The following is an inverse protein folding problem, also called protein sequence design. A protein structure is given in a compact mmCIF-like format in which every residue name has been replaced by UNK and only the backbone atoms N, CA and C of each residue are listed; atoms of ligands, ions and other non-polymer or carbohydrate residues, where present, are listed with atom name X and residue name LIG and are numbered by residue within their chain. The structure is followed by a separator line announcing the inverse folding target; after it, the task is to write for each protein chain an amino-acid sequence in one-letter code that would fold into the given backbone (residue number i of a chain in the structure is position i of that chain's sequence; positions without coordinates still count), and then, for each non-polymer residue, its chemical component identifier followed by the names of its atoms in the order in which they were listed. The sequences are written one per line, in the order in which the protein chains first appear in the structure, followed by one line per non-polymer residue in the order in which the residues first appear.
data_IF_943008444869
#
_entry.id   IF_943008444869
#
_cell.length_a   1.000
_cell.length_b   1.000
_cell.length_c   1.000
_cell.angle_alpha   90.00
_cell.angle_beta   90.00
_cell.angle_gamma   90.00
#
_symmetry.space_group_name_H-M   'P 1'
#
loop_
_entity.id
_entity.type
_entity.pdbx_description
1 polymer ?
#
# COMPACT_ATOMS: atom_id res chain seq x y z
N UNK A 1 -19.95 30.07 62.48
CA UNK A 1 -21.26 29.65 61.32
C UNK A 1 -21.52 30.67 60.79
N UNK A 2 -20.85 29.87 59.68
CA UNK A 2 -21.48 30.29 58.17
C UNK A 2 -20.86 29.53 57.51
N UNK A 3 -21.70 28.41 56.14
CA UNK A 3 -21.65 27.94 55.19
C UNK A 3 -20.75 28.37 54.17
N UNK A 4 -19.71 28.07 53.43
CA UNK A 4 -19.11 27.96 52.12
C UNK A 4 -20.39 28.49 51.13
N UNK A 5 -19.53 28.90 50.40
CA UNK A 5 -20.29 29.16 49.18
C UNK A 5 -19.86 28.22 48.09
N UNK A 6 -20.96 27.31 47.25
CA UNK A 6 -20.28 26.82 45.61
C UNK A 6 -19.83 27.31 45.05
N UNK A 7 -18.70 27.12 44.56
CA UNK A 7 -17.84 27.16 42.97
C UNK A 7 -18.90 26.99 41.77
N UNK A 8 -19.41 28.49 41.44
CA UNK A 8 -19.96 28.41 39.86
C UNK A 8 -18.97 28.39 38.55
N UNK A 9 -18.84 26.90 38.50
CA UNK A 9 -17.47 26.13 36.86
C UNK A 9 -18.66 26.88 35.87
N UNK A 10 -17.73 27.99 35.04
CA UNK A 10 -18.19 28.30 33.90
C UNK A 10 -17.16 28.06 33.01
N UNK A 11 -17.05 26.79 32.55
CA UNK A 11 -17.17 27.31 30.65
C UNK A 11 -15.67 27.88 30.39
N UNK A 12 -14.70 27.73 29.85
CA UNK A 12 -14.16 27.08 29.28
C UNK A 12 -14.00 26.00 27.72
N UNK A 13 -14.70 27.08 26.69
CA UNK A 13 -14.60 26.43 25.71
C UNK A 13 -12.94 26.03 25.19
N UNK A 14 -12.88 25.47 24.32
CA UNK A 14 -11.42 25.03 23.94
C UNK A 14 -11.39 26.23 22.30
N UNK A 15 -10.93 26.69 22.16
CA UNK A 15 -10.72 27.78 20.93
C UNK A 15 -9.63 26.73 20.09
N UNK A 16 -10.18 25.38 19.01
CA UNK A 16 -9.64 25.12 17.89
C UNK A 16 -8.53 26.09 16.98
N UNK A 17 -7.48 25.42 17.54
CA UNK A 17 -6.34 26.30 16.73
C UNK A 17 -6.80 26.64 15.63
N UNK A 18 -6.51 27.80 14.30
CA UNK A 18 -6.91 27.88 13.48
C UNK A 18 -5.78 28.01 12.81
N UNK A 19 -5.96 27.10 11.36
CA UNK A 19 -4.74 26.44 10.76
C UNK A 19 -3.69 26.38 9.73
N UNK A 20 -2.70 27.52 10.48
CA UNK A 20 -2.22 28.69 9.83
C UNK A 20 -0.83 29.08 10.73
N UNK A 21 -0.48 27.67 11.47
CA UNK A 21 0.79 27.66 12.29
C UNK A 21 1.26 26.86 12.49
N UNK A 22 1.71 25.97 11.29
CA UNK A 22 2.67 24.38 11.39
C UNK A 22 3.67 25.21 10.76
N UNK A 23 4.92 25.67 11.31
CA UNK A 23 6.08 25.78 11.26
C UNK A 23 6.61 24.78 10.27
N UNK A 24 7.04 24.95 8.74
CA UNK A 24 7.66 24.13 8.13
C UNK A 24 8.87 23.36 9.17
N UNK A 25 8.52 22.28 9.50
CA UNK A 25 9.47 20.94 10.00
C UNK A 25 10.28 20.48 8.84
N UNK A 26 11.73 21.01 8.66
CA UNK A 26 12.07 20.08 7.56
C UNK A 26 11.89 18.33 7.83
N UNK A 27 11.27 17.77 6.60
CA UNK A 27 11.52 16.25 7.07
C UNK A 27 12.64 15.36 7.34
N UNK A 28 12.47 14.55 8.37
CA UNK A 28 13.63 14.13 9.04
C UNK A 28 14.54 13.85 7.58
N UNK A 29 15.64 14.22 7.38
CA UNK A 29 16.74 13.91 6.51
C UNK A 29 16.63 12.33 6.32
N UNK A 30 16.67 12.49 5.16
CA UNK A 30 16.21 10.37 4.66
C UNK A 30 17.59 10.33 5.05
N UNK A 31 17.59 8.61 5.39
CA UNK A 31 19.48 8.00 5.49
C UNK A 31 19.44 7.65 4.25
N UNK A 32 20.76 8.78 4.04
CA UNK A 32 21.46 9.14 2.73
C UNK A 32 21.93 7.58 2.04
N UNK A 33 20.98 6.86 1.78
CA UNK A 33 21.34 5.83 0.98
C UNK A 33 22.23 5.46 0.30
N UNK A 34 23.17 4.46 -0.04
CA UNK A 34 24.87 4.44 -0.25
C UNK A 34 24.52 4.02 -1.71
N UNK A 35 23.82 5.05 -1.74
CA UNK A 35 23.86 4.70 -3.85
C UNK A 35 24.59 4.27 -4.64
N UNK A 36 26.40 5.33 -4.08
CA UNK A 36 27.61 4.37 -4.78
C UNK A 36 27.87 3.01 -4.39
N UNK A 37 27.69 2.33 -3.38
CA UNK A 37 27.78 1.31 -2.95
C UNK A 37 27.07 0.54 -3.46
N UNK A 38 25.99 0.43 -3.56
CA UNK A 38 24.61 0.24 -4.44
C UNK A 38 25.03 -0.24 -5.86
N UNK A 39 25.29 0.90 -6.53
CA UNK A 39 25.75 1.04 -8.07
C UNK A 39 27.46 0.37 -8.23
N UNK A 40 27.86 0.75 -7.20
CA UNK A 40 29.59 -0.34 -7.58
C UNK A 40 29.19 -2.14 -7.01
N UNK A 41 28.43 -2.38 -6.77
CA UNK A 41 27.68 -3.60 -6.13
C UNK A 41 27.11 -4.27 -7.72
N UNK A 42 26.12 -3.44 -8.32
CA UNK A 42 25.64 -4.19 -9.72
C UNK A 42 26.64 -3.71 -10.73
N UNK A 43 27.49 -3.27 -10.42
CA UNK A 43 28.02 -3.30 -11.69
C UNK A 43 29.47 -4.44 -11.61
N UNK A 44 29.85 -4.76 -10.61
CA UNK A 44 30.53 -6.23 -10.29
C UNK A 44 29.82 -7.50 -10.65
N UNK A 45 27.99 -7.54 -10.31
CA UNK A 45 27.28 -8.37 -10.36
C UNK A 45 27.29 -8.57 -11.88
N UNK A 46 26.93 -7.18 -13.01
CA UNK A 46 26.71 -7.43 -14.62
C UNK A 46 28.34 -7.98 -14.86
N UNK A 47 29.06 -7.73 -14.53
CA UNK A 47 30.62 -8.41 -14.91
C UNK A 47 30.80 -10.08 -14.36
N UNK A 48 30.45 -10.15 -13.64
CA UNK A 48 30.66 -11.65 -12.86
C UNK A 48 29.19 -12.32 -13.14
N UNK A 49 28.17 -11.80 -14.08
CA UNK A 49 27.10 -12.52 -14.97
C UNK A 49 27.28 -12.35 -16.34
N UNK A 50 28.87 -11.96 -16.91
CA UNK A 50 28.90 -11.73 -18.23
C UNK A 50 27.79 -10.98 -19.40
N UNK A 51 27.09 -9.98 -18.05
CA UNK A 51 25.60 -9.08 -18.51
C UNK A 51 26.62 -7.55 -19.26
N UNK A 52 26.07 -6.77 -20.46
CA UNK A 52 26.34 -5.66 -20.45
C UNK A 52 25.34 -5.03 -19.66
N UNK A 53 25.82 -4.28 -18.84
CA UNK A 53 25.32 -3.25 -18.03
C UNK A 53 25.51 -1.90 -18.60
N UNK A 54 24.55 -1.11 -18.78
CA UNK A 54 24.33 -0.18 -19.82
C UNK A 54 24.78 1.26 -18.81
N UNK A 55 25.75 2.01 -19.06
CA UNK A 55 25.57 3.07 -17.60
C UNK A 55 25.20 4.23 -18.61
N UNK A 56 23.82 4.65 -18.10
CA UNK A 56 23.47 6.01 -18.38
C UNK A 56 23.88 7.17 -18.16
N UNK A 57 24.19 7.76 -18.55
CA UNK A 57 24.86 9.46 -18.74
C UNK A 57 23.60 9.76 -18.22
N UNK A 58 23.31 10.64 -16.92
CA UNK A 58 22.45 11.23 -16.90
C UNK A 58 22.51 12.73 -17.37
N UNK A 59 21.44 13.09 -17.93
CA UNK A 59 21.54 14.02 -19.00
C UNK A 59 21.84 15.27 -17.84
N UNK A 60 23.36 16.47 -18.33
CA UNK A 60 23.74 17.46 -17.62
C UNK A 60 23.16 18.72 -18.09
N UNK A 61 22.58 19.64 -16.93
CA UNK A 61 22.34 20.79 -17.86
C UNK A 61 23.21 21.34 -17.34
N UNK A 62 23.78 22.55 -18.11
CA UNK A 62 25.56 22.79 -18.30
C UNK A 62 25.30 23.99 -18.07
N UNK A 63 24.06 24.58 -17.17
CA UNK A 63 23.86 25.66 -16.13
C UNK A 63 24.03 24.91 -14.93
N UNK A 64 24.35 24.37 -14.48
CA UNK A 64 24.39 23.98 -13.32
C UNK A 64 25.01 22.62 -12.68
N UNK A 65 25.99 22.61 -13.14
CA UNK A 65 27.31 21.86 -13.21
C UNK A 65 27.86 21.98 -12.20
N UNK A 66 28.66 23.19 -11.48
CA UNK A 66 28.58 23.55 -10.52
C UNK A 66 28.25 23.24 -9.23
N UNK A 67 27.35 22.96 -9.08
CA UNK A 67 26.04 22.90 -7.43
C UNK A 67 25.82 21.05 -7.89
N UNK A 68 26.36 20.38 -9.08
CA UNK A 68 25.90 19.14 -8.43
C UNK A 68 27.15 17.90 -8.30
N UNK A 69 27.78 17.13 -7.19
CA UNK A 69 28.36 16.09 -7.42
C UNK A 69 28.25 15.19 -8.60
N UNK A 70 29.08 15.67 -9.42
CA UNK A 70 29.64 14.35 -10.49
C UNK A 70 28.22 13.44 -10.63
N UNK A 71 27.10 13.51 -11.35
CA UNK A 71 26.12 13.02 -12.08
C UNK A 71 26.35 11.31 -12.20
N UNK A 72 26.17 10.65 -10.90
CA UNK A 72 26.62 9.48 -10.92
C UNK A 72 26.22 8.44 -12.92
N UNK A 73 26.97 7.92 -12.76
CA UNK A 73 26.50 7.09 -14.14
C UNK A 73 25.65 5.74 -13.43
N UNK A 74 24.32 5.79 -13.43
CA UNK A 74 23.41 4.74 -13.06
C UNK A 74 23.27 3.53 -13.95
N UNK A 75 23.81 2.38 -14.03
CA UNK A 75 23.99 0.67 -13.84
C UNK A 75 22.56 0.61 -14.50
N UNK A 76 22.35 0.48 -15.53
CA UNK A 76 21.14 -0.19 -16.31
C UNK A 76 21.08 -1.63 -16.42
N UNK A 77 20.55 -2.57 -15.86
CA UNK A 77 20.67 -4.11 -15.92
C UNK A 77 19.62 -4.20 -17.69
N UNK A 78 20.26 -5.19 -18.59
CA UNK A 78 19.51 -4.89 -19.40
C UNK A 78 18.01 -6.73 -19.35
N UNK A 79 16.98 -5.98 -19.59
CA UNK A 79 16.14 -7.06 -18.92
C UNK A 79 15.92 -8.93 -19.45
N UNK A 80 16.30 -9.18 -18.13
CA UNK A 80 16.42 -10.84 -18.46
C UNK A 80 15.62 -11.47 -19.57
N UNK A 81 15.99 -12.16 -20.64
CA UNK A 81 14.90 -12.85 -22.31
C UNK A 81 13.77 -13.34 -21.25
N UNK A 82 14.06 -14.01 -20.17
CA UNK A 82 13.22 -14.94 -19.56
C UNK A 82 11.88 -14.24 -18.80
N UNK A 83 12.29 -12.85 -18.06
CA UNK A 83 11.25 -11.93 -17.77
C UNK A 83 10.35 -10.99 -18.76
N UNK A 84 11.05 -11.02 -19.51
CA UNK A 84 10.67 -10.14 -21.07
C UNK A 84 9.23 -11.14 -21.50
N UNK A 85 9.72 -12.68 -21.72
CA UNK A 85 9.00 -13.76 -22.12
C UNK A 85 7.99 -13.70 -21.63
N UNK A 86 7.76 -13.76 -20.42
CA UNK A 86 6.73 -14.07 -19.26
C UNK A 86 5.33 -12.76 -19.06
N UNK A 87 6.22 -11.30 -19.45
CA UNK A 87 5.78 -10.11 -18.90
C UNK A 87 4.93 -9.97 -20.09
N UNK A 88 6.08 -10.10 -21.50
CA UNK A 88 5.10 -9.98 -23.31
C UNK A 88 4.00 -10.63 -22.91
N UNK A 89 3.97 -12.15 -22.99
CA UNK A 89 2.98 -13.07 -23.23
C UNK A 89 1.50 -12.72 -21.89
N UNK A 90 1.96 -12.22 -21.27
CA UNK A 90 0.54 -11.37 -20.04
C UNK A 90 0.36 -10.43 -20.70
N UNK A 91 1.02 -9.60 -21.50
CA UNK A 91 0.44 -8.34 -22.07
C UNK A 91 -0.41 -8.07 -23.27
N UNK A 92 -0.39 -9.34 -23.89
CA UNK A 92 -1.38 -9.87 -25.11
C UNK A 92 -2.63 -10.02 -24.68
N UNK A 93 -3.20 -9.91 -23.57
CA UNK A 93 -4.16 -9.95 -23.39
C UNK A 93 -4.81 -9.35 -22.03
N UNK A 94 -4.27 -8.56 -21.62
CA UNK A 94 -3.91 -7.77 -20.10
C UNK A 94 -5.38 -7.92 -19.72
N UNK A 95 -6.87 -7.33 -20.14
CA UNK A 95 -8.47 -7.59 -19.44
C UNK A 95 -8.32 -8.79 -19.30
N UNK A 96 -8.18 -9.99 -20.16
CA UNK A 96 -8.94 -11.64 -19.69
C UNK A 96 -7.72 -12.49 -19.10
N UNK A 97 -6.77 -11.65 -18.85
CA UNK A 97 -5.70 -12.03 -17.95
C UNK A 97 -6.41 -12.97 -16.87
N UNK A 98 -6.09 -14.51 -16.40
CA UNK A 98 -6.63 -15.15 -15.28
C UNK A 98 -6.44 -14.65 -13.81
N UNK A 99 -6.81 -15.04 -12.87
CA UNK A 99 -6.20 -14.78 -11.67
C UNK A 99 -5.17 -16.28 -11.11
N UNK A 100 -4.19 -15.22 -10.50
CA UNK A 100 -2.74 -16.27 -10.12
C UNK A 100 -3.16 -17.65 -9.66
N UNK A 101 -2.39 -18.69 -10.31
CA UNK A 101 -3.26 -20.02 -10.05
C UNK A 101 -2.95 -20.18 -8.47
N UNK A 102 -3.96 -21.01 -7.86
CA UNK A 102 -3.76 -21.38 -6.72
C UNK A 102 -2.49 -22.73 -6.10
N UNK A 103 -1.53 -22.63 -7.08
CA UNK A 103 -0.93 -23.52 -6.86
C UNK A 103 0.23 -22.45 -6.92
N UNK A 104 0.47 -21.49 -7.40
CA UNK A 104 1.60 -20.67 -7.12
C UNK A 104 1.22 -19.78 -5.54
N UNK A 105 -0.13 -19.63 -5.82
CA UNK A 105 -0.66 -19.11 -4.09
C UNK A 105 0.30 -19.98 -2.85
N UNK A 106 0.28 -21.13 -2.86
CA UNK A 106 0.52 -22.05 -2.29
C UNK A 106 1.97 -21.84 -1.57
N UNK A 107 2.79 -21.79 -2.70
CA UNK A 107 4.28 -21.57 -2.24
C UNK A 107 4.86 -20.21 -1.60
N UNK A 108 3.91 -19.22 -1.06
CA UNK A 108 4.59 -18.06 -0.41
C UNK A 108 3.35 -17.93 0.45
N UNK A 109 3.10 -18.63 1.90
CA UNK A 109 1.93 -19.18 2.30
C UNK A 109 2.47 -18.40 3.85
N UNK A 110 1.63 -17.53 4.33
CA UNK A 110 1.69 -16.63 5.35
C UNK A 110 0.63 -16.86 6.06
N UNK A 111 0.75 -17.56 7.60
CA UNK A 111 -0.27 -17.72 8.48
C UNK A 111 -1.41 -17.04 8.95
N UNK A 112 -2.82 -17.56 8.41
CA UNK A 112 -3.83 -16.75 8.27
C UNK A 112 -4.13 -15.81 9.55
N UNK A 113 -4.09 -16.19 10.52
CA UNK A 113 -4.05 -15.45 11.56
C UNK A 113 -3.62 -13.81 11.98
N UNK A 114 -4.34 -13.59 11.55
CA UNK A 114 -4.04 -11.63 11.86
C UNK A 114 -3.54 -11.10 10.56
N UNK A 115 -3.46 -11.97 9.35
CA UNK A 115 -3.16 -11.49 8.19
C UNK A 115 -3.87 -12.39 6.55
N UNK A 116 -5.06 -12.44 7.50
CA UNK A 116 -6.63 -12.39 6.49
C UNK A 116 -6.48 -11.97 5.18
N UNK A 117 -6.08 -10.20 5.13
CA UNK A 117 -6.52 -9.64 4.37
C UNK A 117 -5.30 -9.85 3.13
N UNK A 118 -4.53 -10.81 3.15
CA UNK A 118 -3.31 -10.98 2.39
C UNK A 118 -3.88 -11.74 0.79
N UNK A 119 -5.33 -12.82 1.81
CA UNK A 119 -5.94 -13.82 0.69
C UNK A 119 -7.55 -13.49 0.91
N UNK A 120 -8.09 -12.62 0.97
CA UNK A 120 -9.03 -11.98 0.86
C UNK A 120 -9.07 -10.34 0.81
N UNK A 121 -9.62 -10.09 -0.17
CA UNK A 121 -10.35 -8.82 -0.64
C UNK A 121 -11.23 -8.05 0.60
N UNK A 122 -11.39 -6.88 0.97
CA UNK A 122 -12.48 -5.96 2.15
C UNK A 122 -13.09 -6.40 1.50
N UNK A 123 -14.29 -6.83 2.48
CA UNK A 123 -16.04 -6.92 2.20
C UNK A 123 -16.60 -5.17 2.08
N UNK A 124 -16.99 -4.47 1.15
CA UNK A 124 -17.79 -3.48 1.77
C UNK A 124 -18.52 -3.52 2.85
N UNK A 125 -18.68 -2.38 3.77
CA UNK A 125 -19.31 -2.44 4.85
C UNK A 125 -20.49 -2.46 4.96
N UNK A 126 -21.87 -2.93 6.06
CA UNK A 126 -23.12 -3.67 5.58
C UNK A 126 -23.61 -2.31 5.29
N UNK A 127 -23.28 -1.31 5.84
CA UNK A 127 -24.52 0.22 5.49
C UNK A 127 -23.96 0.74 3.84
N UNK A 128 -22.99 0.92 3.34
CA UNK A 128 -22.38 0.83 1.96
C UNK A 128 -23.28 0.30 0.89
N UNK A 129 -22.89 -1.01 1.34
CA UNK A 129 -23.48 -2.25 1.03
C UNK A 129 -24.88 -2.58 0.63
N UNK A 130 -25.36 -2.43 1.95
CA UNK A 130 -26.73 -2.55 1.78
C UNK A 130 -27.61 -1.42 0.73
N UNK A 131 -27.08 0.20 1.54
CA UNK A 131 -27.38 0.92 0.27
C UNK A 131 -27.47 1.11 -1.57
N UNK A 132 -26.43 0.21 -1.89
CA UNK A 132 -25.85 -0.02 -3.03
C UNK A 132 -26.95 -1.21 -3.10
N UNK A 133 -27.07 -1.98 -2.54
CA UNK A 133 -28.44 -3.72 -2.69
C UNK A 133 -29.51 -2.64 -2.68
N UNK A 134 -30.23 -1.90 -1.79
CA UNK A 134 -31.70 -1.41 -2.01
C UNK A 134 -31.78 -0.53 -3.24
N UNK A 135 -30.69 0.02 -3.43
CA UNK A 135 -30.68 0.67 -4.91
C UNK A 135 -30.84 -0.24 -6.26
N UNK A 136 -30.21 -1.04 -6.28
CA UNK A 136 -30.74 -2.11 -7.40
C UNK A 136 -32.00 -2.51 -6.95
N UNK A 137 -32.27 -2.93 -5.99
CA UNK A 137 -33.28 -3.60 -5.56
C UNK A 137 -34.66 -3.11 -6.25
N UNK A 138 -34.75 -1.72 -5.88
CA UNK A 138 -35.68 -0.63 -6.22
C UNK A 138 -36.45 -0.70 -7.44
N UNK A 139 -35.63 -1.06 -8.67
CA UNK A 139 -36.11 -1.48 -10.01
C UNK A 139 -36.25 0.32 -10.33
N UNK A 140 -35.95 1.20 -10.00
CA UNK A 140 -36.99 2.59 -10.46
C UNK A 140 -35.43 2.78 -11.91
N UNK A 141 -36.03 3.04 -13.00
CA UNK A 141 -35.60 3.02 -14.02
C UNK A 141 -34.92 4.78 -14.06
N UNK A 142 -33.35 5.34 -13.53
CA UNK A 142 -33.10 6.50 -13.54
C UNK A 142 -32.70 6.69 -14.96
N UNK A 143 -32.37 7.77 -15.48
CA UNK A 143 -32.72 7.86 -16.51
C UNK A 143 -31.09 8.00 -16.84
N UNK A 144 -30.41 7.61 -16.29
CA UNK A 144 -28.62 7.35 -16.66
C UNK A 144 -28.68 5.55 -16.50
N UNK A 145 -28.11 4.78 -17.39
CA UNK A 145 -27.88 3.79 -17.94
C UNK A 145 -27.43 3.14 -16.41
N UNK A 146 -27.37 1.65 -16.50
CA UNK A 146 -26.06 1.11 -15.13
C UNK A 146 -24.85 1.81 -15.02
N UNK A 147 -24.27 2.36 -14.16
CA UNK A 147 -22.71 2.31 -14.00
C UNK A 147 -22.02 1.05 -14.66
N UNK A 148 -21.97 0.63 -15.48
CA UNK A 148 -20.82 0.02 -15.68
C UNK A 148 -19.52 -0.27 -15.45
N UNK A 149 -18.97 1.25 -15.21
CA UNK A 149 -17.99 1.78 -15.01
C UNK A 149 -17.86 1.25 -13.74
N UNK A 150 -18.61 2.01 -12.94
CA UNK A 150 -17.81 1.44 -11.53
C UNK A 150 -17.96 0.28 -11.13
N UNK A 151 -18.68 -0.92 -11.46
CA UNK A 151 -18.95 -2.10 -11.67
C UNK A 151 -17.09 -2.96 -11.88
N UNK A 152 -17.35 -2.35 -13.29
CA UNK A 152 -15.59 -2.59 -13.90
C UNK A 152 -14.77 -2.34 -13.03
N UNK A 153 -14.52 -0.90 -12.43
CA UNK A 153 -13.91 0.04 -11.31
C UNK A 153 -13.78 -1.00 -10.27
N UNK A 154 -14.73 -1.36 -9.51
CA UNK A 154 -14.27 -2.18 -8.40
C UNK A 154 -13.83 -3.88 -8.83
N UNK A 155 -14.10 -4.83 -10.05
CA UNK A 155 -14.01 -5.45 -10.36
C UNK A 155 -12.32 -5.50 -10.67
N UNK A 156 -11.73 -4.40 -11.31
CA UNK A 156 -10.37 -3.89 -11.50
C UNK A 156 -9.52 -4.04 -10.09
N UNK A 157 -9.98 -2.64 -8.92
CA UNK A 157 -9.49 -3.16 -8.11
C UNK A 157 -9.56 -4.45 -7.20
N UNK A 158 -10.40 -5.32 -7.05
CA UNK A 158 -10.45 -6.84 -6.56
C UNK A 158 -9.10 -7.47 -7.01
N UNK A 159 -8.80 -7.40 -8.59
CA UNK A 159 -7.63 -8.23 -9.21
C UNK A 159 -6.45 -7.07 -8.30
N UNK A 160 -6.29 -6.11 -8.64
CA UNK A 160 -5.12 -5.27 -8.25
C UNK A 160 -4.83 -5.70 -6.39
N UNK A 161 -5.80 -5.40 -6.31
CA UNK A 161 -5.75 -5.90 -4.20
C UNK A 161 -4.95 -7.35 -4.09
N UNK A 162 -5.94 -8.59 -4.87
CA UNK A 162 -5.24 -9.81 -4.87
C UNK A 162 -3.99 -9.85 -5.81
N UNK A 163 -3.43 -9.42 -6.57
CA UNK A 163 -2.31 -9.01 -7.22
C UNK A 163 -1.29 -8.88 -6.78
N UNK A 164 -1.66 -7.43 -5.75
CA UNK A 164 -0.47 -7.04 -5.10
C UNK A 164 -0.13 -7.48 -3.33
N UNK A 165 -1.85 -8.34 -3.11
CA UNK A 165 -1.26 -8.98 -2.02
C UNK A 165 -0.82 -10.36 -1.82
N UNK A 166 -1.01 -10.62 -3.47
CA UNK A 166 0.38 -12.29 -3.63
C UNK A 166 1.72 -11.34 -3.74
N UNK A 167 2.08 -10.27 -4.41
CA UNK A 167 3.09 -9.73 -4.45
C UNK A 167 4.13 -9.43 -2.78
N UNK A 168 2.99 -8.91 -2.51
CA UNK A 168 3.65 -9.08 -0.78
C UNK A 168 4.31 -9.99 -0.26
N UNK A 169 3.54 -11.07 -0.32
CA UNK A 169 3.95 -12.56 0.10
C UNK A 169 4.70 -13.42 -0.48
N UNK A 170 5.28 -13.15 -1.71
CA UNK A 170 6.09 -12.79 -1.85
C UNK A 170 7.60 -12.23 -1.75
N UNK A 171 7.67 -11.53 -1.48
CA UNK A 171 8.58 -10.00 -1.30
C UNK A 171 8.83 -10.43 0.11
N UNK A 172 8.29 -10.36 1.31
CA UNK A 172 7.96 -11.39 2.74
C UNK A 172 8.92 -12.71 2.56
N UNK A 173 8.68 -13.42 1.49
CA UNK A 173 9.15 -14.45 1.81
C UNK A 173 10.84 -14.51 1.16
N UNK A 174 10.97 -13.52 0.14
CA UNK A 174 12.28 -13.12 -0.39
C UNK A 174 12.88 -12.26 0.82
N UNK A 175 12.28 -11.78 1.55
CA UNK A 175 13.13 -10.72 2.28
C UNK A 175 13.93 -12.09 3.59
N UNK A 176 12.81 -12.84 4.01
CA UNK A 176 12.95 -13.78 5.11
C UNK A 176 14.15 -15.11 4.25
N UNK A 177 14.22 -15.24 3.00
CA UNK A 177 15.25 -15.87 2.43
C UNK A 177 16.67 -15.69 2.24
N UNK A 178 16.34 -14.03 1.97
CA UNK A 178 18.35 -12.89 1.69
C UNK A 178 18.26 -12.56 3.03
N UNK A 179 17.40 -12.56 4.41
CA UNK A 179 18.18 -12.60 5.55
C UNK A 179 18.73 -13.44 6.06
N UNK A 180 18.53 -14.54 5.83
CA UNK A 180 18.85 -16.18 6.15
C UNK A 180 20.11 -16.12 5.95
N UNK A 181 20.33 -16.05 4.03
CA UNK A 181 21.49 -16.07 3.24
C UNK A 181 22.40 -14.99 3.72
N UNK A 182 22.27 -13.68 3.80
CA UNK A 182 23.09 -12.50 4.78
C UNK A 182 23.06 -13.21 6.06
N UNK A 183 22.70 -13.79 6.83
CA UNK A 183 23.38 -14.26 8.18
C UNK A 183 24.18 -15.63 8.20
N UNK A 184 24.40 -16.67 6.71
CA UNK A 184 25.21 -17.51 6.10
C UNK A 184 26.07 -16.64 6.33
N UNK A 185 26.46 -16.25 5.30
CA UNK A 185 27.81 -15.21 4.60
C UNK A 185 28.37 -14.45 6.31
N UNK A 186 27.64 -13.80 6.72
CA UNK A 186 28.09 -13.23 8.50
C UNK A 186 28.92 -14.51 8.88
N UNK A 187 28.02 -15.65 8.88
CA UNK A 187 28.55 -16.75 9.84
C UNK A 187 29.45 -17.78 9.37
N UNK A 188 29.86 -17.48 8.31
CA UNK A 188 31.27 -18.14 7.13
C UNK A 188 32.20 -17.30 7.32
N UNK A 189 32.01 -16.09 7.97
CA UNK A 189 33.36 -14.97 8.23
C UNK A 189 34.10 -15.60 9.42
N UNK A 190 33.34 -15.79 10.21
CA UNK A 190 33.96 -17.10 11.27
C UNK A 190 34.99 -17.90 11.55
N UNK A 191 35.07 -18.44 10.01
CA UNK A 191 35.89 -19.53 9.45
C UNK A 191 37.13 -18.98 9.14
N UNK A 192 37.25 -17.33 8.50
CA UNK A 192 38.16 -16.94 7.85
C UNK A 192 39.92 -17.29 8.46
N UNK A 193 39.74 -17.06 9.56
CA UNK A 193 41.04 -17.72 10.18
C UNK A 193 42.00 -18.91 9.96
N UNK A 194 40.93 -19.55 9.92
CA UNK A 194 41.11 -21.42 9.35
C UNK A 194 41.74 -21.93 8.11
N UNK A 195 40.87 -20.82 7.11
CA UNK A 195 41.75 -20.93 5.58
C UNK A 195 42.75 -20.14 5.13
N UNK A 196 44.27 -20.48 5.84
CA UNK A 196 45.15 -19.92 6.16
C UNK A 196 46.14 -19.84 4.94
N UNK A 197 45.06 -20.80 3.41
CA UNK A 197 46.52 -20.64 2.14
C UNK A 197 45.03 -18.83 1.81
N UNK A 198 44.39 -18.86 1.17
CA UNK A 198 43.73 -18.00 0.52
C UNK A 198 42.97 -16.56 1.50
N UNK A 199 43.81 -16.34 2.09
CA UNK A 199 43.17 -14.84 3.09
C UNK A 199 42.23 -13.51 2.55
N UNK A 200 43.09 -13.08 2.00
CA UNK A 200 42.20 -12.47 0.87
C UNK A 200 41.70 -12.17 0.01
N UNK A 201 41.79 -12.72 -1.18
CA UNK A 201 40.83 -13.21 -1.72
C UNK A 201 39.31 -13.90 -1.57
N UNK A 202 39.90 -14.91 -0.19
CA UNK A 202 38.07 -15.63 0.37
C UNK A 202 37.79 -14.19 0.91
N UNK A 203 38.61 -13.28 2.12
CA UNK A 203 37.49 -11.92 2.57
C UNK A 203 37.25 -11.50 1.22
N UNK A 204 37.13 -11.07 0.58
CA UNK A 204 36.75 -10.59 -0.72
C UNK A 204 35.39 -11.14 -1.07
N UNK A 205 35.45 -12.08 -1.30
CA UNK A 205 34.32 -13.06 -1.65
C UNK A 205 33.66 -13.27 -0.49
N UNK A 206 33.77 -13.17 0.79
CA UNK A 206 32.38 -13.37 1.95
C UNK A 206 32.05 -11.90 1.57
N UNK A 207 32.78 -10.90 1.91
CA UNK A 207 32.44 -9.64 1.60
C UNK A 207 31.07 -9.31 0.47
N UNK A 208 31.80 -9.46 -0.33
CA UNK A 208 30.54 -9.73 -1.67
C UNK A 208 29.23 -10.60 -1.51
N UNK A 209 29.59 -11.84 -1.12
CA UNK A 209 28.29 -12.89 -1.12
C UNK A 209 27.00 -11.96 0.16
N UNK A 210 27.92 -11.27 1.32
CA UNK A 210 27.18 -10.49 2.07
C UNK A 210 26.62 -9.34 1.92
N UNK A 211 27.17 -8.50 0.71
CA UNK A 211 26.53 -7.40 0.17
C UNK A 211 25.63 -7.61 -1.40
N UNK A 212 25.68 -8.71 -1.70
CA UNK A 212 24.92 -9.40 -2.69
C UNK A 212 23.50 -9.75 -1.84
N UNK A 213 23.55 -10.22 -0.63
CA UNK A 213 22.32 -10.90 0.20
C UNK A 213 21.59 -9.12 1.08
N UNK A 214 22.76 -8.54 1.07
CA UNK A 214 21.80 -6.99 1.27
C UNK A 214 21.08 -6.27 0.64
N UNK A 215 21.81 -6.47 -0.97
CA UNK A 215 21.04 -5.58 -1.94
C UNK A 215 19.69 -6.66 -2.25
N UNK A 216 19.72 -7.88 -1.78
CA UNK A 216 18.64 -8.98 -2.33
C UNK A 216 17.68 -8.48 -1.35
N UNK A 217 17.83 -8.15 -0.15
CA UNK A 217 16.80 -7.84 1.01
C UNK A 217 16.20 -6.94 1.07
N UNK A 218 17.47 -5.62 0.31
CA UNK A 218 16.64 -4.51 -0.17
C UNK A 218 15.83 -4.30 -1.08
N UNK A 219 15.65 -4.88 -2.05
CA UNK A 219 14.85 -5.30 -2.99
C UNK A 219 13.84 -5.75 -3.05
N UNK A 220 13.85 -6.45 -1.95
CA UNK A 220 12.73 -7.58 -1.50
C UNK A 220 11.83 -6.43 -0.39
N UNK A 221 12.00 -5.25 -0.03
CA UNK A 221 11.61 -4.66 0.95
C UNK A 221 11.47 -3.62 0.15
N UNK A 222 11.60 -3.06 -1.39
CA UNK A 222 11.28 -1.96 -2.17
C UNK A 222 9.93 -2.62 -2.52
N UNK A 223 9.85 -3.98 -2.74
CA UNK A 223 9.03 -4.80 -3.92
C UNK A 223 7.72 -4.91 -2.82
N UNK A 224 8.45 -4.74 -1.37
CA UNK A 224 7.47 -5.21 -0.45
C UNK A 224 6.42 -3.74 -0.30
N UNK A 225 6.88 -2.46 0.19
CA UNK A 225 6.79 -1.26 -0.55
C UNK A 225 5.39 -1.30 -1.29
N UNK A 226 6.37 -1.38 -2.66
CA UNK A 226 5.77 -1.27 -3.91
C UNK A 226 3.93 -2.44 -3.93
N UNK A 227 4.36 -3.40 -3.13
CA UNK A 227 3.28 -4.07 -3.06
C UNK A 227 1.93 -3.02 -2.20
N UNK A 228 2.41 -2.65 -1.32
CA UNK A 228 1.88 -2.16 -0.28
C UNK A 228 0.98 -0.89 -0.83
N UNK A 229 1.76 -0.41 -1.36
CA UNK A 229 0.72 0.85 -2.24
C UNK A 229 0.05 0.42 -3.34
N UNK A 230 0.18 -0.25 -4.01
CA UNK A 230 -0.89 -0.99 -4.72
C UNK A 230 -1.59 -1.50 -4.53
N UNK A 231 -1.68 -2.34 -3.39
CA UNK A 231 -3.15 -2.63 -2.22
C UNK A 231 -3.99 -1.33 -2.09
N UNK A 232 -2.84 -0.54 -1.14
CA UNK A 232 -3.86 0.68 -0.88
C UNK A 232 -4.21 1.69 -2.23
N UNK A 233 -3.88 1.97 -3.68
CA UNK A 233 -4.60 2.17 -4.60
C UNK A 233 -5.72 1.79 -4.82
N UNK A 234 -5.41 0.30 -4.85
CA UNK A 234 -6.65 -1.12 -4.96
C UNK A 234 -8.00 -0.63 -4.28
N UNK A 235 -7.54 -0.06 -2.71
CA UNK A 235 -8.26 -0.06 -2.12
C UNK A 235 -9.05 1.29 -2.08
N UNK A 236 -8.50 2.33 -2.67
CA UNK A 236 -8.80 3.40 -2.87
C UNK A 236 -9.76 3.24 -3.72
N UNK A 237 -9.35 2.70 -4.86
CA UNK A 237 -10.33 3.00 -6.62
C UNK A 237 -11.89 1.94 -5.92
N UNK A 238 -11.70 0.81 -5.14
CA UNK A 238 -12.64 0.29 -4.59
C UNK A 238 -13.50 1.14 -4.09
N UNK A 239 -12.87 2.15 -3.00
CA UNK A 239 -13.66 2.53 -1.98
C UNK A 239 -14.76 3.97 -2.66
N UNK A 240 -13.78 4.86 -4.19
CA UNK A 240 -14.52 5.33 -4.69
C UNK A 240 -15.11 4.93 -5.86
N UNK A 241 -15.56 3.38 -6.30
CA UNK A 241 -16.32 2.90 -6.90
C UNK A 241 -17.81 2.71 -6.30
N UNK A 242 -17.52 2.47 -4.97
CA UNK A 242 -18.77 1.91 -4.11
C UNK A 242 -19.40 3.24 -3.26
N UNK A 243 -18.84 4.52 -3.29
CA UNK A 243 -18.93 5.44 -2.50
C UNK A 243 -19.65 6.55 -3.91
N UNK A 244 -19.35 6.32 -5.73
CA UNK A 244 -20.03 6.34 -6.72
C UNK A 244 -21.36 5.17 -6.49
N UNK A 245 -21.56 4.53 -6.25
CA UNK A 245 -22.41 3.72 -6.47
C UNK A 245 -23.83 4.21 -5.57
N UNK A 246 -23.08 4.52 -3.98
CA UNK A 246 -24.15 4.74 -3.23
C UNK A 246 -24.65 6.14 -3.26
N UNK A 247 -24.79 7.02 -4.31
CA UNK A 247 -25.18 8.36 -4.49
C UNK A 247 -25.11 9.40 -3.29
N UNK A 248 -23.98 9.07 -2.68
CA UNK A 248 -24.24 10.34 -1.77
C UNK A 248 -23.32 11.61 -2.17
N UNK A 249 -23.48 12.66 -0.80
CA UNK A 249 -22.82 14.31 -1.75
C UNK A 249 -21.62 14.15 -1.65
N UNK A 250 -20.71 15.13 -2.90
CA UNK A 250 -19.44 15.19 -3.36
C UNK A 250 -18.55 15.46 -1.82
N UNK A 251 -19.25 15.88 -0.51
CA UNK A 251 -18.09 16.31 0.53
C UNK A 251 -18.36 15.14 1.36
N UNK A 252 -19.35 13.91 1.30
CA UNK A 252 -19.40 13.21 2.06
C UNK A 252 -18.31 12.22 1.49
N UNK A 253 -18.36 12.01 0.16
CA UNK A 253 -17.67 11.07 -0.66
C UNK A 253 -15.92 11.29 -0.70
N UNK A 254 -15.87 12.77 -1.21
CA UNK A 254 -14.09 13.28 0.06
C UNK A 254 -14.08 12.81 1.46
N UNK A 255 -14.87 13.06 1.85
CA UNK A 255 -14.50 12.66 3.51
C UNK A 255 -14.32 11.42 3.56
N UNK A 256 -15.08 10.48 3.12
CA UNK A 256 -14.70 8.98 2.92
C UNK A 256 -13.57 8.33 2.98
N UNK A 257 -13.44 9.05 1.50
CA UNK A 257 -11.90 8.88 0.31
C UNK A 257 -10.69 8.14 1.49
N UNK A 258 -10.02 9.33 2.21
CA UNK A 258 -9.36 8.88 2.86
C UNK A 258 -9.16 8.55 4.18
N UNK A 259 -10.15 7.75 4.54
CA UNK A 259 -10.25 6.87 5.81
C UNK A 259 -9.39 6.00 5.82
N UNK A 260 -8.75 5.38 7.05
CA UNK A 260 -7.25 4.65 7.19
C UNK A 260 -8.39 3.30 7.07
N UNK A 261 -6.99 2.31 6.28
CA UNK A 261 -7.35 0.67 5.99
C UNK A 261 -8.09 0.22 6.74
N UNK A 262 -9.12 -0.64 7.39
CA UNK A 262 -9.37 -1.05 8.46
C UNK A 262 -9.15 -2.68 7.22
N UNK A 263 -8.24 -3.96 7.90
CA UNK A 263 -8.47 -4.78 7.16
C UNK A 263 -9.94 -5.69 6.86
N UNK A 264 -10.55 -6.07 8.02
CA UNK A 264 -11.54 -6.55 8.40
C UNK A 264 -13.08 -5.63 7.80
N UNK A 265 -12.99 -4.04 7.43
CA UNK A 265 -14.05 -4.06 6.65
C UNK A 265 -13.75 -2.51 5.81
N UNK A 266 -13.83 -2.23 4.98
CA UNK A 266 -13.53 -1.06 4.49
C UNK A 266 -14.63 0.13 5.09
N UNK A 267 -14.15 0.73 6.50
CA UNK A 267 -14.20 1.10 6.80
C UNK A 267 -15.23 3.10 7.07
N UNK A 268 -16.64 3.22 7.27
CA UNK A 268 -17.41 4.23 6.53
C UNK A 268 -18.61 4.38 7.51
N UNK A 269 -18.98 3.43 8.51
CA UNK A 269 -19.98 3.41 8.98
C UNK A 269 -19.94 4.69 9.87
N UNK A 270 -19.13 4.50 11.23
CA UNK A 270 -18.48 5.58 12.00
C UNK A 270 -18.84 6.62 11.69
N UNK A 271 -18.68 7.06 10.46
CA UNK A 271 -18.32 8.62 10.21
C UNK A 271 -19.73 8.74 9.34
N UNK A 272 -20.05 7.90 8.57
CA UNK A 272 -21.45 8.01 7.76
C UNK A 272 -22.89 8.32 9.31
N UNK A 273 -22.83 7.90 9.97
CA UNK A 273 -23.64 8.31 10.93
C UNK A 273 -23.59 9.68 11.90
N UNK A 274 -22.64 9.96 11.66
CA UNK A 274 -22.05 11.54 12.68
C UNK A 274 -22.03 12.33 11.43
N UNK A 275 -22.65 12.00 10.07
CA UNK A 275 -22.91 13.06 8.95
C UNK A 275 -24.26 13.15 9.15
N UNK A 276 -24.61 14.77 8.89
CA UNK A 276 -26.01 15.38 8.97
C UNK A 276 -27.01 14.89 7.47
N UNK A 277 -26.84 14.85 6.49
CA UNK A 277 -26.80 14.64 5.35
C UNK A 277 -26.77 12.91 5.00
N UNK A 278 -26.26 12.13 5.68
CA UNK A 278 -26.85 10.69 5.52
C UNK A 278 -28.00 10.05 5.97
N UNK A 279 -28.25 11.01 7.41
CA UNK A 279 -29.34 10.43 8.03
C UNK A 279 -31.06 11.03 6.82
N UNK A 280 -30.59 12.09 6.19
CA UNK A 280 -31.60 12.10 4.92
C UNK A 280 -31.76 10.79 4.02
N UNK A 281 -30.27 10.53 3.64
CA UNK A 281 -30.39 9.48 2.45
C UNK A 281 -30.65 8.25 2.72
N UNK A 282 -30.07 8.14 4.52
CA UNK A 282 -30.94 6.80 5.19
C UNK A 282 -32.20 6.94 5.51
N UNK A 283 -32.69 7.80 5.20
CA UNK A 283 -34.29 7.76 5.31
C UNK A 283 -35.11 7.79 4.20
N UNK A 284 -34.27 8.08 3.13
CA UNK A 284 -34.78 8.12 2.12
C UNK A 284 -34.56 6.81 1.42
N UNK A 285 -33.50 5.67 1.92
CA UNK A 285 -33.50 4.24 1.51
C UNK A 285 -33.85 3.62 2.51
N UNK A 286 -34.76 4.06 3.18
CA UNK A 286 -35.58 3.20 4.23
C UNK A 286 -34.69 2.47 5.33
N UNK A 287 -33.59 2.81 5.40
CA UNK A 287 -32.23 2.10 6.48
C UNK A 287 -32.12 2.47 7.76
N UNK A 288 -33.24 3.70 7.55
CA UNK A 288 -33.17 4.69 9.10
C UNK A 288 -34.41 4.33 9.33
N UNK A 289 -34.94 3.28 10.91
CA UNK A 289 -35.98 3.17 11.76
C UNK A 289 -36.48 4.22 12.42
N UNK A 290 -37.42 5.45 12.14
CA UNK A 290 -37.92 5.90 13.12
C UNK A 290 -38.07 5.91 14.60
N UNK A 291 -37.35 6.30 15.33
CA UNK A 291 -38.10 6.36 16.53
C UNK A 291 -39.03 6.04 17.30
N UNK A 292 -39.35 5.04 17.59
CA UNK A 292 -41.17 4.44 17.70
C UNK A 292 -41.47 5.79 19.07
N UNK A 293 -42.59 6.31 18.05
CA UNK A 293 -43.19 7.22 19.42
C UNK A 293 -43.49 6.81 20.68
N UNK A 294 -43.24 7.45 21.33
CA UNK A 294 -43.48 7.08 22.77
C UNK A 294 -45.43 7.37 23.34
N UNK A 295 -45.46 6.37 23.61
CA UNK A 295 -46.89 6.61 23.77
C UNK A 295 -47.41 7.48 24.80
N UNK A 296 -48.01 8.73 24.10
CA UNK A 296 -48.63 9.38 25.10
C UNK A 296 -49.55 9.42 26.63
N UNK A 297 -48.79 9.22 27.59
CA UNK A 297 -49.46 8.79 28.90
C UNK A 297 -50.77 9.75 28.72
N UNK A 298 -52.01 9.66 28.80
CA UNK A 298 -53.02 10.79 29.04
C UNK A 298 -53.20 10.34 31.19
N UNK A 299 -53.16 11.52 31.38
CA UNK A 299 -53.62 11.40 32.69
C UNK A 299 -55.05 11.33 32.83
#
# INVERSE_FOLDING_TARGET
MDPPVLDDTQSTTPAWPRLEELIVTPPPSVPQEDYRGHQDLLKRVAASLHLQAEEMEEPSDSLFNDLSPSALGRVAFPLHEGVARISNALWQTPASLAPISKKEERKYFVPLKGHEYLYTHPVPNSLVGESVNHREQQGKPAPTPKNKDSQRLDAFGRKVYLSSSFQLRVANCQALLDSYEFNLWESLSKFEDSLRERDKEFKVFMEEGAAAARASLQAASDAADTAARSMASAVSMRRASWLLLSGLSNDAQLSMQDLPFNWKALETDTRLHGMKDSHTTLQTLGLCVPPQAKPKFKL
#
